data_IF_475430800767
#
_entry.id   IF_475430800767
#
_cell.length_a   1.000
_cell.length_b   1.000
_cell.length_c   1.000
_cell.angle_alpha   90.00
_cell.angle_beta   90.00
_cell.angle_gamma   90.00
#
_symmetry.space_group_name_H-M   'P 1'
#
loop_
_entity.id
_entity.type
_entity.pdbx_description
1 polymer ?
#
# COMPACT_ATOMS: atom_id res chain seq x y z
N UNK A 1 8.44 -6.53 8.11
CA UNK A 1 8.63 -5.86 9.12
C UNK A 1 7.73 -4.92 8.45
N UNK A 2 6.62 -4.19 9.20
CA UNK A 2 6.08 -3.00 8.50
C UNK A 2 6.56 -1.56 9.96
N UNK A 3 6.70 -0.51 8.99
CA UNK A 3 7.70 0.54 9.54
C UNK A 3 7.60 1.58 9.04
N UNK A 4 7.27 3.31 9.66
CA UNK A 4 7.43 4.12 9.47
C UNK A 4 8.85 4.80 9.59
N UNK A 5 8.79 5.19 8.22
CA UNK A 5 10.53 5.72 7.49
C UNK A 5 10.28 7.57 7.76
N UNK A 6 11.39 8.54 8.10
CA UNK A 6 11.41 9.71 7.88
C UNK A 6 11.40 10.05 6.32
N UNK A 7 11.58 11.46 5.95
CA UNK A 7 11.89 11.84 5.17
C UNK A 7 13.90 11.83 4.30
N UNK A 8 14.14 11.69 5.57
CA UNK A 8 15.52 10.92 5.48
C UNK A 8 16.22 9.82 5.78
N UNK A 9 15.42 9.29 5.84
CA UNK A 9 15.26 7.09 5.69
C UNK A 9 15.76 7.03 7.08
N UNK A 10 15.42 7.44 8.08
CA UNK A 10 15.12 7.12 9.47
C UNK A 10 14.08 6.56 9.98
N UNK A 11 13.93 5.14 10.20
CA UNK A 11 13.56 4.34 11.20
C UNK A 11 12.64 5.06 12.05
N UNK A 12 11.84 5.33 12.14
CA UNK A 12 10.80 5.92 13.31
C UNK A 12 10.67 4.73 14.09
N UNK A 13 11.82 4.73 15.65
CA UNK A 13 11.43 3.92 16.49
C UNK A 13 10.63 4.45 17.38
N UNK A 14 10.07 3.06 17.80
CA UNK A 14 8.62 2.60 18.44
C UNK A 14 7.53 2.28 17.46
N UNK A 15 7.74 2.29 16.14
CA UNK A 15 7.26 2.28 15.26
C UNK A 15 7.29 1.19 13.94
N UNK A 16 7.90 0.02 14.25
CA UNK A 16 8.14 -0.89 13.91
C UNK A 16 7.51 -2.10 14.74
N UNK A 17 6.90 -2.79 13.89
CA UNK A 17 5.67 -3.98 13.74
C UNK A 17 5.95 -5.39 12.85
N UNK A 18 6.20 -6.02 13.54
CA UNK A 18 6.09 -7.66 13.22
C UNK A 18 4.93 -8.12 13.66
N UNK A 19 3.74 -8.87 12.64
CA UNK A 19 2.64 -8.95 12.85
C UNK A 19 1.88 -7.91 13.06
N UNK A 20 1.59 -7.53 14.27
CA UNK A 20 0.31 -6.72 15.05
C UNK A 20 1.11 -6.63 16.07
N UNK A 21 2.24 -6.63 16.55
CA UNK A 21 3.17 -6.56 17.99
C UNK A 21 4.14 -5.60 17.47
N UNK A 22 4.49 -4.17 18.49
CA UNK A 22 5.23 -3.61 18.33
C UNK A 22 6.94 -4.66 18.31
N UNK A 23 8.27 -4.47 17.56
CA UNK A 23 9.35 -4.70 17.79
C UNK A 23 9.99 -4.13 18.77
N UNK A 24 11.05 -4.26 19.62
CA UNK A 24 11.68 -3.46 20.42
C UNK A 24 12.43 -3.19 19.56
N UNK A 25 13.30 -1.57 20.59
CA UNK A 25 13.92 -0.78 19.48
C UNK A 25 15.57 -1.36 19.43
N UNK A 26 15.95 -1.85 19.96
CA UNK A 26 17.43 -2.67 20.19
C UNK A 26 17.38 -3.71 19.13
N UNK A 27 16.06 -4.25 18.64
CA UNK A 27 16.14 -5.56 18.05
C UNK A 27 16.64 -4.87 16.65
N UNK A 28 15.27 -3.92 16.38
CA UNK A 28 15.28 -3.12 15.68
C UNK A 28 16.97 -2.78 15.10
N UNK A 29 17.15 -1.82 15.64
CA UNK A 29 18.51 -1.06 15.63
C UNK A 29 19.54 -2.49 15.03
N UNK A 30 19.58 -3.70 16.18
CA UNK A 30 20.37 -4.64 15.86
C UNK A 30 20.33 -5.26 14.42
N UNK A 31 19.36 -5.48 13.63
CA UNK A 31 18.61 -5.85 12.75
C UNK A 31 19.23 -4.50 11.41
N UNK A 32 19.11 -3.50 11.74
CA UNK A 32 19.26 -2.66 10.44
C UNK A 32 21.10 -2.01 10.87
N UNK A 33 21.83 -2.11 12.02
CA UNK A 33 22.71 -1.42 11.96
C UNK A 33 22.99 -0.03 12.48
N UNK A 34 21.66 0.12 13.29
CA UNK A 34 21.19 1.65 13.03
C UNK A 34 19.77 1.54 13.25
N UNK A 35 19.56 3.23 12.71
CA UNK A 35 18.29 3.17 12.59
C UNK A 35 18.05 4.32 10.56
N UNK A 36 19.28 4.15 10.45
CA UNK A 36 19.23 4.47 8.65
C UNK A 36 18.90 3.62 7.56
N UNK A 37 18.25 3.66 6.74
CA UNK A 37 18.04 2.61 5.70
C UNK A 37 18.72 3.17 4.42
N UNK A 38 19.83 2.53 3.86
CA UNK A 38 20.00 2.93 2.95
C UNK A 38 19.23 3.48 1.74
N UNK A 39 19.81 4.12 0.72
CA UNK A 39 18.54 4.04 -0.51
C UNK A 39 18.55 3.13 -1.34
N UNK A 40 19.98 2.75 -1.00
CA UNK A 40 19.95 1.16 -2.70
C UNK A 40 19.40 -0.04 -1.54
N UNK A 41 18.75 0.22 -0.79
CA UNK A 41 17.70 -1.25 0.25
C UNK A 41 16.02 -0.71 -0.27
N UNK A 42 16.00 0.68 -0.76
CA UNK A 42 14.62 1.03 -0.59
C UNK A 42 13.83 0.91 -2.48
N UNK A 43 12.78 0.39 -2.07
CA UNK A 43 12.17 0.38 -3.65
C UNK A 43 12.06 1.50 -4.88
N UNK A 44 12.32 1.85 -6.06
CA UNK A 44 12.38 2.84 -6.67
C UNK A 44 10.81 2.83 -6.76
N UNK A 45 10.12 4.03 -7.43
CA UNK A 45 9.05 4.95 -7.47
C UNK A 45 8.15 4.03 -7.95
N UNK A 46 8.58 2.71 -8.81
CA UNK A 46 7.68 1.98 -9.33
C UNK A 46 7.83 0.39 -8.74
N UNK A 47 8.47 0.13 -7.85
CA UNK A 47 8.92 -0.78 -6.84
C UNK A 47 9.42 -1.99 -7.00
N UNK A 48 10.42 -1.25 -8.21
CA UNK A 48 11.56 -1.85 -8.24
C UNK A 48 12.94 -1.85 -7.87
N UNK A 49 14.11 -2.49 -7.42
CA UNK A 49 15.26 -2.86 -6.89
C UNK A 49 15.99 -3.01 -7.61
N UNK A 50 17.35 -2.63 -8.41
CA UNK A 50 18.47 -3.43 -8.65
C UNK A 50 19.24 -4.51 -8.08
N UNK A 51 18.75 -4.15 -7.11
CA UNK A 51 19.92 -5.22 -5.98
C UNK A 51 18.90 -6.48 -4.80
N UNK A 52 18.54 -6.68 -5.32
CA UNK A 52 17.00 -8.20 -4.97
C UNK A 52 17.04 -7.87 -3.43
N UNK A 53 17.65 -6.79 -2.68
CA UNK A 53 16.74 -6.03 -1.36
C UNK A 53 15.51 -5.40 -1.84
N UNK A 54 14.45 -5.37 -1.15
CA UNK A 54 13.55 -4.81 -1.57
C UNK A 54 12.37 -4.39 -0.03
N UNK A 55 12.97 -3.24 0.08
CA UNK A 55 11.93 -2.66 1.53
C UNK A 55 10.89 -1.44 0.70
N UNK A 56 9.36 -2.18 0.36
CA UNK A 56 8.43 -2.00 -0.51
C UNK A 56 7.86 -0.61 0.45
N UNK A 57 7.93 0.35 -0.34
CA UNK A 57 6.85 1.75 -0.19
C UNK A 57 5.40 1.74 -0.71
N UNK A 58 4.71 1.62 0.82
CA UNK A 58 3.14 1.74 0.55
C UNK A 58 3.00 3.25 0.64
N UNK A 59 2.39 3.67 -0.66
CA UNK A 59 2.42 4.61 -0.98
C UNK A 59 0.87 5.35 -1.44
N UNK A 60 -0.09 4.94 -1.38
CA UNK A 60 -1.22 5.28 -1.46
C UNK A 60 -2.32 4.73 -0.85
N UNK A 61 -3.41 4.48 -1.17
CA UNK A 61 -4.32 4.26 -0.32
C UNK A 61 -4.84 2.67 -0.42
N UNK A 62 -4.51 2.30 -1.56
CA UNK A 62 -5.06 0.76 -1.42
C UNK A 62 -4.03 -0.36 -1.02
N UNK A 63 -2.56 0.84 -0.61
CA UNK A 63 -1.44 -0.26 0.53
C UNK A 63 -2.20 -0.50 1.75
N UNK A 64 -3.12 0.30 2.37
CA UNK A 64 -3.94 0.28 3.70
C UNK A 64 -4.36 -1.62 4.02
N UNK A 65 -5.36 -2.14 2.85
CA UNK A 65 -5.38 -3.35 2.47
C UNK A 65 -4.78 -4.22 2.60
N UNK A 66 -3.70 -4.34 1.57
CA UNK A 66 -2.18 -4.66 2.02
C UNK A 66 -1.24 -4.78 3.28
N UNK A 67 -1.24 -3.76 3.78
CA UNK A 67 -0.75 -4.13 5.07
C UNK A 67 -1.65 -4.09 6.40
N UNK A 68 -2.55 -4.58 6.20
CA UNK A 68 -3.68 -4.63 6.74
C UNK A 68 -3.36 -6.30 6.96
N UNK A 69 -3.76 -7.10 6.08
CA UNK A 69 -3.77 -8.28 5.44
C UNK A 69 -2.14 -8.85 5.91
N UNK A 70 -1.15 -8.20 4.91
CA UNK A 70 0.00 -8.99 5.69
C UNK A 70 0.42 -8.86 7.22
N UNK A 71 -0.13 -7.64 7.66
CA UNK A 71 -0.07 -8.02 9.04
C UNK A 71 -0.74 -9.10 9.89
N UNK A 72 -1.71 -9.21 9.47
CA UNK A 72 -2.66 -10.25 10.12
C UNK A 72 -2.34 -11.57 9.94
N UNK A 73 -1.89 -11.92 8.48
CA UNK A 73 -1.71 -13.27 8.25
C UNK A 73 -0.18 -13.67 9.11
N UNK A 74 0.73 -12.90 8.62
CA UNK A 74 1.96 -12.72 9.65
C UNK A 74 2.11 -12.90 11.12
N UNK A 75 1.24 -12.47 11.74
CA UNK A 75 0.35 -12.22 13.32
C UNK A 75 -0.46 -13.90 13.46
N UNK A 76 -0.93 -14.33 12.68
CA UNK A 76 -1.33 -15.65 12.55
C UNK A 76 -0.07 -16.63 12.49
N UNK A 77 0.62 -16.76 11.83
CA UNK A 77 1.68 -17.27 11.79
C UNK A 77 2.82 -17.32 12.73
N UNK A 78 2.71 -16.57 13.30
CA UNK A 78 3.39 -16.32 14.18
C UNK A 78 3.13 -16.93 15.60
N UNK A 79 2.01 -16.95 15.99
CA UNK A 79 0.51 -17.02 17.07
C UNK A 79 0.34 -18.64 16.61
N UNK A 80 0.77 -19.40 15.38
CA UNK A 80 0.50 -20.81 15.72
C UNK A 80 1.17 -21.57 15.38
N UNK A 81 2.99 -20.88 15.63
CA UNK A 81 4.18 -21.32 15.50
C UNK A 81 4.28 -22.01 13.39
N UNK A 82 4.02 -21.40 12.80
CA UNK A 82 3.87 -21.91 11.60
C UNK A 82 5.22 -20.70 10.94
N UNK A 83 6.31 -21.68 10.50
CA UNK A 83 7.16 -21.44 9.99
C UNK A 83 6.96 -20.70 8.62
N UNK A 84 7.48 -19.51 8.28
CA UNK A 84 7.68 -18.61 6.54
C UNK A 84 8.49 -18.09 6.74
N UNK A 85 8.34 -17.81 4.92
CA UNK A 85 9.83 -16.66 4.54
C UNK A 85 8.99 -15.51 4.40
N UNK A 86 9.13 -14.38 4.91
CA UNK A 86 8.73 -13.23 4.87
C UNK A 86 8.31 -12.68 3.02
N UNK A 87 9.54 -12.90 2.44
CA UNK A 87 9.46 -12.85 0.67
C UNK A 87 8.29 -13.74 0.15
N UNK A 88 8.41 -14.69 0.79
CA UNK A 88 7.27 -15.45 0.02
C UNK A 88 5.51 -14.83 0.52
N UNK A 89 5.73 -14.85 1.90
CA UNK A 89 4.62 -14.63 2.61
C UNK A 89 3.93 -12.56 2.20
N UNK A 90 5.23 -11.72 1.65
CA UNK A 90 4.24 -10.55 1.15
C UNK A 90 4.38 -11.19 -0.48
N UNK A 91 4.95 -11.58 -0.96
CA UNK A 91 4.46 -12.22 -2.77
C UNK A 91 2.92 -12.50 -2.88
N UNK A 92 2.85 -13.68 -1.47
CA UNK A 92 1.32 -14.21 -1.65
C UNK A 92 0.18 -13.32 -1.49
N UNK A 93 0.31 -12.44 -0.39
CA UNK A 93 -0.09 -11.08 -0.08
C UNK A 93 -0.62 -10.29 -0.97
N UNK A 94 0.62 -10.03 -1.78
CA UNK A 94 0.68 -9.09 -2.96
C UNK A 94 0.01 -9.39 -4.15
N UNK A 95 -0.11 -10.81 -4.58
CA UNK A 95 -0.50 -11.38 -6.13
C UNK A 95 -1.95 -11.45 -5.42
N UNK A 96 -2.50 -11.49 -4.49
CA UNK A 96 -4.18 -11.55 -3.71
C UNK A 96 -4.43 -10.36 -3.98
N UNK A 97 -3.92 -9.33 -3.56
CA UNK A 97 -4.36 -7.78 -3.69
C UNK A 97 -4.61 -7.58 -5.34
N UNK A 98 -3.55 -8.21 -5.60
CA UNK A 98 -3.45 -7.65 -7.34
C UNK A 98 -4.73 -8.55 -8.47
N UNK A 99 -4.75 -9.46 -8.04
CA UNK A 99 -5.87 -10.66 -8.57
C UNK A 99 -7.36 -9.90 -8.19
N UNK A 100 -7.64 -9.54 -6.79
CA UNK A 100 -8.75 -8.61 -6.77
C UNK A 100 -8.81 -7.40 -7.73
N UNK A 101 -8.25 -6.77 -7.88
CA UNK A 101 -7.97 -6.00 -9.17
C UNK A 101 -8.21 -6.29 -10.68
N UNK A 102 -7.40 -7.28 -10.84
CA UNK A 102 -7.05 -7.81 -11.89
C UNK A 102 -8.28 -8.58 -12.67
N UNK A 103 -8.99 -9.54 -11.93
CA UNK A 103 -10.07 -9.83 -12.30
C UNK A 103 -11.10 -9.68 -12.17
N UNK A 104 -11.52 -7.87 -12.01
CA UNK A 104 -12.57 -7.13 -12.03
C UNK A 104 -13.41 -7.70 -10.69
N UNK A 105 -13.00 -8.07 -9.67
CA UNK A 105 -13.94 -8.64 -8.72
C UNK A 105 -14.21 -7.56 -7.83
N UNK A 106 -13.39 -6.46 -7.62
CA UNK A 106 -13.37 -5.20 -6.99
C UNK A 106 -14.88 -4.36 -7.65
N UNK A 107 -14.32 -4.09 -9.08
CA UNK A 107 -15.12 -3.11 -10.04
C UNK A 107 -16.46 -3.68 -9.81
N UNK A 108 -16.91 -5.13 -10.19
CA UNK A 108 -18.34 -5.82 -10.19
C UNK A 108 -19.03 -5.33 -8.66
N UNK A 109 -18.26 -5.47 -7.72
CA UNK A 109 -18.59 -5.00 -6.14
C UNK A 109 -19.21 -3.46 -5.89
N UNK A 110 -18.18 -3.11 -6.40
CA UNK A 110 -18.49 -1.21 -6.32
C UNK A 110 -19.81 -1.15 -7.12
N UNK A 111 -19.73 -1.52 -8.33
CA UNK A 111 -20.94 -1.39 -9.33
C UNK A 111 -22.09 -1.71 -9.29
N UNK A 112 -22.28 -3.04 -8.18
CA UNK A 112 -23.77 -3.21 -7.58
C UNK A 112 -23.45 -2.54 -6.48
N UNK A 113 -22.96 -1.73 -5.90
CA UNK A 113 -24.19 -1.06 -5.18
C UNK A 113 -22.44 0.34 -5.15
N UNK A 114 -22.94 1.04 -5.62
CA UNK A 114 -22.28 2.55 -5.90
C UNK A 114 -22.33 3.50 -4.84
N UNK A 115 -23.26 3.54 -4.25
CA UNK A 115 -23.99 4.40 -3.22
C UNK A 115 -23.13 4.13 -1.77
N UNK A 116 -22.56 2.96 -1.29
CA UNK A 116 -22.24 2.56 -0.17
C UNK A 116 -20.86 2.86 -0.74
N UNK A 117 -19.76 2.82 -1.89
CA UNK A 117 -18.59 2.86 -2.03
C UNK A 117 -18.13 4.31 -2.82
N UNK A 118 -19.02 4.83 -3.35
CA UNK A 118 -18.85 5.93 -3.82
C UNK A 118 -19.46 7.32 -3.13
N UNK A 119 -18.36 8.50 -3.02
CA UNK A 119 -19.11 9.55 -2.50
C UNK A 119 -19.37 10.28 -3.33
N UNK A 120 -20.75 11.13 -3.76
CA UNK A 120 -21.03 11.91 -4.84
C UNK A 120 -21.08 13.29 -3.96
N UNK A 121 -20.09 13.99 -4.40
CA UNK A 121 -19.47 15.43 -4.14
C UNK A 121 -20.05 16.72 -4.98
N UNK A 122 -21.54 17.05 -4.92
CA UNK A 122 -21.84 18.08 -5.64
C UNK A 122 -20.91 18.98 -5.66
N UNK A 123 -20.02 19.29 -4.56
CA UNK A 123 -19.00 20.70 -5.02
C UNK A 123 -17.53 20.58 -5.86
N UNK A 124 -17.42 18.84 -6.04
CA UNK A 124 -16.29 18.82 -7.37
C UNK A 124 -17.13 18.97 -8.66
N UNK A 125 -18.65 18.27 -8.81
CA UNK A 125 -19.25 19.00 -9.52
C UNK A 125 -19.16 20.57 -9.92
N UNK A 126 -19.55 21.13 -9.05
CA UNK A 126 -20.04 22.81 -9.44
C UNK A 126 -18.40 23.30 -9.99
N UNK A 127 -17.26 22.70 -9.16
CA UNK A 127 -15.88 22.97 -9.67
C UNK A 127 -15.52 22.74 -11.37
N UNK A 128 -15.68 21.49 -11.30
CA UNK A 128 -15.47 21.32 -12.60
C UNK A 128 -16.50 22.42 -13.74
N UNK A 129 -17.75 22.61 -13.35
CA UNK A 129 -18.69 23.17 -14.49
C UNK A 129 -18.15 24.62 -14.21
N UNK A 130 -17.71 25.02 -13.31
CA UNK A 130 -16.93 26.19 -13.33
C UNK A 130 -15.69 26.28 -14.23
N UNK A 131 -14.69 25.73 -14.22
CA UNK A 131 -13.78 25.49 -14.95
C UNK A 131 -14.09 25.16 -16.60
N UNK A 132 -15.36 24.74 -17.03
CA UNK A 132 -15.99 24.43 -17.97
C UNK A 132 -16.27 25.55 -18.87
N UNK A 133 -17.18 26.59 -17.87
CA UNK A 133 -17.80 27.83 -18.25
C UNK A 133 -16.79 28.75 -18.21
N UNK A 134 -15.54 28.81 -17.81
CA UNK A 134 -14.25 29.81 -18.17
C UNK A 134 -13.29 29.31 -19.16
N UNK A 135 -13.38 28.53 -19.91
CA UNK A 135 -13.25 27.69 -21.38
C UNK A 135 -11.54 27.36 -20.65
N UNK A 136 -11.78 26.50 -19.64
CA UNK A 136 -10.72 25.38 -19.52
C UNK A 136 -11.22 24.02 -20.05
N UNK A 137 -10.38 23.39 -20.58
CA UNK A 137 -10.24 22.32 -21.09
C UNK A 137 -9.83 21.35 -20.13
N UNK A 138 -10.65 20.31 -19.92
CA UNK A 138 -10.31 18.90 -18.96
C UNK A 138 -10.09 17.37 -19.49
N UNK A 139 -9.40 17.10 -19.08
CA UNK A 139 -9.35 15.84 -19.96
C UNK A 139 -8.89 15.09 -18.25
N UNK A 140 -9.49 12.84 -18.51
CA UNK A 140 -9.44 12.40 -17.75
C UNK A 140 -7.73 11.21 -17.64
N UNK A 141 -7.19 11.21 -16.94
CA UNK A 141 -6.03 9.98 -16.86
C UNK A 141 -6.59 9.15 -15.80
N UNK A 142 -6.89 7.71 -16.05
CA UNK A 142 -7.40 6.76 -14.92
C UNK A 142 -6.25 5.05 -15.60
N UNK A 143 -6.07 4.65 -14.53
CA UNK A 143 -5.39 3.41 -14.49
C UNK A 143 -6.75 2.04 -14.44
N UNK A 144 -8.03 2.44 -14.62
CA UNK A 144 -9.00 1.44 -14.34
C UNK A 144 -9.11 1.93 -15.70
N UNK A 145 -9.99 0.91 -16.13
CA UNK A 145 -10.82 0.05 -17.78
C UNK A 145 -11.67 0.91 -18.18
N UNK A 146 -11.92 1.29 -19.71
CA UNK A 146 -12.92 2.24 -19.77
C UNK A 146 -14.56 1.97 -19.92
N UNK A 147 -14.56 0.32 -19.53
CA UNK A 147 -16.10 0.04 -19.15
C UNK A 147 -16.01 0.07 -17.85
N UNK A 148 -15.21 0.46 -16.92
CA UNK A 148 -15.83 0.91 -15.23
C UNK A 148 -15.57 2.26 -14.51
N UNK A 149 -15.26 2.81 -16.08
CA UNK A 149 -14.99 4.41 -15.94
C UNK A 149 -16.39 5.56 -16.48
#
# INVERSE_FOLDING_TARGET
>A
LLMKIDAFHYIQLGTVYRGLSVVPDEEVIAMYDGSHVPLEQMSDFYGKSSQGHTMKQFMDIFSLPEMSLLSCVNEYFLKNNIDYEPVHLYKDVKDSIRDVHIKGIMYRAIEADIEKYICYAEQTRAVLAKLAAHGKKMFLITNSPSSFV
#
